data_IF_710989348200
#
_entry.id   IF_710989348200
#
_cell.length_a   1.000
_cell.length_b   1.000
_cell.length_c   1.000
_cell.angle_alpha   90.00
_cell.angle_beta   90.00
_cell.angle_gamma   90.00
#
_symmetry.space_group_name_H-M   'P 1'
#
loop_
_entity.id
_entity.type
_entity.pdbx_description
1 polymer ?
#
# COMPACT_ATOMS: atom_id res chain seq x y z
N UNK A 1 -39.66 21.67 1.42
CA UNK A 1 -38.74 21.33 2.26
C UNK A 1 -37.32 21.68 0.74
N UNK A 2 -36.25 22.73 0.89
CA UNK A 2 -36.05 23.27 2.02
C UNK A 2 -34.16 22.47 3.00
N UNK A 3 -33.65 22.05 1.75
CA UNK A 3 -31.82 21.94 1.47
C UNK A 3 -31.69 22.75 0.18
N UNK A 4 -31.25 23.69 0.58
CA UNK A 4 -30.20 24.76 1.25
C UNK A 4 -28.93 23.99 1.17
N UNK A 5 -27.87 24.65 -0.06
CA UNK A 5 -26.50 24.71 -0.34
C UNK A 5 -25.61 23.90 0.62
N UNK A 6 -24.70 23.16 -0.84
CA UNK A 6 -23.39 23.09 -0.46
C UNK A 6 -23.14 22.85 -1.75
N UNK A 7 -23.02 23.85 -3.05
CA UNK A 7 -21.45 25.03 -2.57
C UNK A 7 -20.43 24.58 -2.55
N UNK A 8 -19.64 24.60 -3.85
CA UNK A 8 -17.97 23.62 -4.09
C UNK A 8 -17.64 22.60 -4.30
N UNK A 9 -17.21 21.72 -5.63
CA UNK A 9 -15.98 23.14 -6.50
C UNK A 9 -16.57 21.79 -8.06
N UNK A 10 -16.37 22.41 -8.55
CA UNK A 10 -15.87 21.64 -10.33
C UNK A 10 -14.38 21.70 -9.97
N UNK A 11 -13.87 20.59 -9.86
CA UNK A 11 -12.20 20.59 -9.75
C UNK A 11 -11.39 19.33 -9.57
N UNK A 12 -11.13 18.67 -10.59
CA UNK A 12 -10.18 17.41 -10.87
C UNK A 12 -11.15 16.06 -10.22
N UNK A 13 -11.42 15.57 -11.27
CA UNK A 13 -12.36 13.91 -10.69
C UNK A 13 -11.74 13.21 -12.03
N UNK A 14 -11.34 12.88 -12.80
CA UNK A 14 -10.48 12.40 -13.73
C UNK A 14 -9.54 11.73 -13.47
N UNK A 15 -8.39 11.39 -12.32
CA UNK A 15 -7.09 11.40 -12.04
C UNK A 15 -7.48 10.54 -10.60
N UNK A 16 -8.71 10.17 -10.33
CA UNK A 16 -8.54 9.40 -9.36
C UNK A 16 -8.73 8.08 -9.51
N UNK A 17 -9.49 7.99 -10.60
CA UNK A 17 -9.88 6.29 -11.07
C UNK A 17 -7.98 5.89 -11.77
N UNK A 18 -7.40 6.79 -12.15
CA UNK A 18 -6.41 6.06 -12.83
C UNK A 18 -5.06 5.82 -11.56
N UNK A 19 -5.20 6.65 -10.60
CA UNK A 19 -4.07 6.12 -9.53
C UNK A 19 -5.00 4.75 -8.94
N UNK A 20 -5.88 4.96 -8.40
CA UNK A 20 -6.97 3.77 -7.36
C UNK A 20 -6.36 2.46 -8.72
N UNK A 21 -6.79 2.17 -10.20
CA UNK A 21 -6.83 1.49 -10.97
C UNK A 21 -5.29 0.94 -11.06
N UNK A 22 -4.24 1.80 -10.76
CA UNK A 22 -2.32 1.49 -10.51
C UNK A 22 -2.40 0.96 -9.41
N UNK A 23 -2.81 1.46 -8.24
CA UNK A 23 -2.51 0.94 -6.90
C UNK A 23 -3.00 -0.65 -6.92
N UNK A 24 -4.29 -0.67 -7.51
CA UNK A 24 -5.28 -2.07 -7.86
C UNK A 24 -4.06 -3.28 -8.27
N UNK A 25 -3.80 -2.74 -9.59
CA UNK A 25 -2.33 -3.46 -10.35
C UNK A 25 -0.70 -3.35 -9.62
N UNK A 26 -0.63 -2.58 -9.10
CA UNK A 26 0.75 -2.73 -8.66
C UNK A 26 0.60 -3.84 -7.11
N UNK A 27 -0.99 -3.54 -6.63
CA UNK A 27 -0.82 -4.52 -5.10
C UNK A 27 -1.28 -5.68 -5.55
N UNK A 28 -1.98 -5.76 -6.87
CA UNK A 28 -2.25 -7.63 -7.56
C UNK A 28 -0.54 -8.18 -8.23
N UNK A 29 0.35 -7.15 -8.13
CA UNK A 29 1.58 -7.53 -8.66
C UNK A 29 2.52 -8.04 -7.56
N UNK A 30 2.13 -7.75 -6.08
CA UNK A 30 2.82 -8.13 -4.83
C UNK A 30 2.62 -9.87 -4.64
N UNK A 31 3.95 -10.28 -4.49
CA UNK A 31 3.57 -12.27 -4.62
C UNK A 31 3.09 -12.70 -3.16
N UNK A 32 1.91 -13.74 -3.43
CA UNK A 32 1.06 -13.87 -2.25
C UNK A 32 2.24 -14.31 -0.97
N UNK A 33 2.96 -14.93 -1.00
CA UNK A 33 3.92 -15.44 -0.64
C UNK A 33 4.90 -14.46 0.90
N UNK A 34 4.62 -13.54 0.52
CA UNK A 34 4.76 -11.92 0.99
C UNK A 34 3.72 -11.11 1.71
N UNK A 35 2.61 -11.30 1.57
CA UNK A 35 1.42 -10.35 1.25
C UNK A 35 0.75 -10.43 2.87
N UNK A 36 0.82 -12.03 3.42
CA UNK A 36 0.75 -12.06 4.54
C UNK A 36 1.62 -11.61 5.89
N UNK A 37 3.26 -11.45 4.78
CA UNK A 37 4.20 -10.84 6.63
C UNK A 37 3.68 -9.37 6.07
N UNK A 38 3.63 -8.45 5.07
CA UNK A 38 3.48 -7.11 5.19
C UNK A 38 2.36 -6.91 6.13
N UNK A 39 1.53 -7.41 6.08
CA UNK A 39 -0.11 -7.04 6.76
C UNK A 39 0.11 -7.06 8.04
N UNK A 40 0.58 -8.19 8.34
CA UNK A 40 1.31 -8.83 9.90
C UNK A 40 1.89 -8.07 10.47
N UNK A 41 3.46 -7.39 9.55
CA UNK A 41 4.02 -5.83 9.71
C UNK A 41 3.15 -4.76 9.47
N UNK A 42 2.49 -4.43 8.90
CA UNK A 42 1.63 -3.13 8.98
C UNK A 42 0.68 -2.89 10.16
N UNK A 43 0.01 -4.57 10.55
CA UNK A 43 -0.18 -4.64 11.90
C UNK A 43 0.50 -4.01 12.61
N UNK A 44 1.32 -4.70 13.05
CA UNK A 44 2.42 -4.53 14.04
C UNK A 44 3.11 -2.49 13.51
N UNK A 45 3.33 -2.38 12.68
CA UNK A 45 3.22 -1.02 13.06
C UNK A 45 2.22 0.10 13.37
N UNK A 46 1.16 -0.01 13.31
CA UNK A 46 -0.18 0.45 13.77
C UNK A 46 -0.60 0.61 12.44
N UNK A 47 -0.87 0.52 11.55
CA UNK A 47 -1.42 0.59 10.61
C UNK A 47 -2.41 -0.21 9.88
N UNK A 48 -3.91 0.12 9.76
CA UNK A 48 -5.01 -0.38 8.65
C UNK A 48 -4.90 -1.24 8.16
N UNK A 49 -5.05 -2.01 7.69
CA UNK A 49 -5.22 -2.77 6.37
C UNK A 49 -5.96 -2.18 5.32
N UNK A 50 -4.72 -2.37 4.97
CA UNK A 50 -4.74 -1.43 3.43
C UNK A 50 -4.88 -0.18 3.35
N UNK A 51 -4.48 0.60 4.70
CA UNK A 51 -3.79 2.04 4.41
C UNK A 51 -2.63 2.33 4.12
N UNK A 52 -2.63 2.55 2.65
CA UNK A 52 -1.14 2.21 1.96
C UNK A 52 -0.43 3.52 2.18
N UNK A 53 -1.32 4.88 2.78
CA UNK A 53 -0.95 5.92 3.21
C UNK A 53 0.26 6.13 4.53
N UNK A 54 -0.58 5.05 5.27
CA UNK A 54 0.04 4.73 6.64
C UNK A 54 1.16 3.94 6.14
N UNK A 55 0.92 2.54 5.39
CA UNK A 55 2.12 1.69 5.48
C UNK A 55 3.57 1.91 4.40
N UNK A 56 3.10 3.49 3.74
CA UNK A 56 4.41 3.90 2.71
C UNK A 56 4.72 5.04 3.55
N UNK A 57 4.71 5.47 4.91
CA UNK A 57 4.85 6.66 5.80
C UNK A 57 6.37 6.24 5.87
N UNK A 58 7.68 7.10 5.79
CA UNK A 58 8.46 6.80 6.38
C UNK A 58 8.99 6.11 7.13
N UNK A 59 8.27 6.41 8.03
CA UNK A 59 8.45 5.96 9.43
C UNK A 59 8.18 4.49 9.53
N UNK A 60 6.60 4.42 9.20
CA UNK A 60 6.11 3.19 8.92
C UNK A 60 6.73 2.18 7.75
N UNK A 61 6.95 2.69 7.02
CA UNK A 61 7.80 1.90 5.70
C UNK A 61 8.83 1.43 6.28
N UNK A 62 9.81 1.59 7.21
CA UNK A 62 10.99 1.14 7.47
C UNK A 62 10.98 0.23 8.45
N UNK A 63 9.88 0.23 9.64
CA UNK A 63 9.52 -0.59 10.75
C UNK A 63 8.75 -1.74 9.95
N UNK A 64 8.08 -1.71 8.78
CA UNK A 64 7.62 -2.64 8.15
C UNK A 64 8.50 -3.72 7.80
N UNK A 65 8.98 -3.14 6.71
CA UNK A 65 10.26 -3.45 5.87
C UNK A 65 11.22 -4.19 6.98
N UNK A 66 11.63 -4.10 8.17
CA UNK A 66 12.48 -4.02 8.96
C UNK A 66 11.68 -5.79 9.49
N UNK A 67 10.49 -5.37 9.95
CA UNK A 67 9.66 -6.53 10.46
C UNK A 67 9.48 -7.92 9.35
N UNK A 68 8.83 -7.17 8.10
CA UNK A 68 8.38 -7.80 7.28
C UNK A 68 9.60 -9.07 6.47
N UNK A 69 10.86 -8.71 6.22
CA UNK A 69 12.01 -8.87 5.50
C UNK A 69 12.46 -9.99 5.91
N UNK A 70 12.34 -10.67 6.86
CA UNK A 70 12.70 -12.01 7.84
C UNK A 70 11.37 -13.38 7.53
N UNK A 71 10.30 -12.43 7.71
CA UNK A 71 9.50 -13.45 7.07
C UNK A 71 9.19 -13.83 5.60
N UNK A 72 9.24 -12.29 4.91
CA UNK A 72 9.48 -12.76 3.23
C UNK A 72 10.27 -13.61 2.63
N UNK A 73 11.73 -12.88 3.85
CA UNK A 73 12.99 -14.15 3.73
C UNK A 73 12.87 -15.72 3.70
N UNK A 74 11.99 -16.02 4.31
CA UNK A 74 11.34 -17.61 4.99
C UNK A 74 10.66 -17.82 4.29
N UNK A 75 9.46 -17.56 3.75
CA UNK A 75 8.65 -17.48 2.79
C UNK A 75 8.77 -17.33 1.32
N UNK A 76 8.89 -16.60 1.24
CA UNK A 76 9.40 -16.25 -0.52
C UNK A 76 11.01 -16.39 -1.09
N UNK A 77 11.62 -17.05 -0.11
CA UNK A 77 13.44 -16.48 -0.76
C UNK A 77 13.80 -15.30 -1.03
N UNK A 78 14.94 -15.25 -1.24
CA UNK A 78 15.81 -14.05 -1.09
C UNK A 78 15.33 -13.82 -2.66
N UNK A 79 15.18 -14.61 -3.78
CA UNK A 79 15.11 -13.63 -5.01
C UNK A 79 14.08 -13.09 -5.28
N UNK A 80 12.67 -13.64 -4.56
CA UNK A 80 11.14 -13.32 -4.65
C UNK A 80 11.13 -11.88 -3.53
N UNK A 81 12.07 -11.91 -1.85
CA UNK A 81 11.83 -11.08 -1.01
C UNK A 81 12.32 -9.31 -2.06
N UNK A 82 13.53 -9.23 -2.58
CA UNK A 82 13.92 -8.27 -3.75
C UNK A 82 12.60 -7.91 -4.33
N UNK A 83 12.00 -8.94 -5.26
CA UNK A 83 11.06 -8.68 -5.98
C UNK A 83 9.67 -7.54 -5.20
N UNK A 84 9.39 -8.75 -3.46
CA UNK A 84 8.06 -7.96 -2.91
C UNK A 84 8.75 -6.33 -2.62
N UNK A 85 9.99 -5.90 -2.16
CA UNK A 85 10.36 -4.90 -2.30
C UNK A 85 9.90 -3.74 -2.86
N UNK A 86 10.31 -4.41 -4.23
CA UNK A 86 9.87 -3.37 -5.91
C UNK A 86 8.45 -3.49 -5.91
N UNK A 87 8.18 -4.21 -5.66
CA UNK A 87 6.67 -3.95 -5.75
C UNK A 87 5.87 -3.32 -4.97
N UNK A 88 6.18 -3.42 -3.53
CA UNK A 88 5.44 -2.42 -2.52
C UNK A 88 6.03 -1.50 -2.53
N UNK A 89 7.49 -0.93 -3.22
CA UNK A 89 7.70 0.69 -3.37
C UNK A 89 6.86 1.28 -4.49
N UNK A 90 6.33 0.24 -5.78
CA UNK A 90 5.44 0.79 -6.52
C UNK A 90 3.81 0.90 -6.35
N UNK A 91 3.58 0.15 -4.94
CA UNK A 91 2.30 0.31 -4.65
C UNK A 91 2.20 1.15 -3.98
N UNK A 92 3.69 1.67 -2.97
CA UNK A 92 4.02 3.30 -2.25
C UNK A 92 3.83 4.36 -3.23
N UNK A 93 4.03 4.20 -4.50
CA UNK A 93 4.15 5.16 -5.42
C UNK A 93 2.82 5.58 -6.05
N UNK A 94 2.12 4.61 -6.29
CA UNK A 94 0.95 4.71 -7.27
C UNK A 94 -0.63 4.65 -6.62
N UNK A 95 -0.17 4.20 -4.86
CA UNK A 95 -1.34 4.48 -4.09
C UNK A 95 -1.44 5.37 -2.95
N UNK A 96 -0.26 5.98 -2.74
CA UNK A 96 -0.47 8.06 -1.86
C UNK A 96 -0.13 9.04 -2.95
#
# INVERSE_FOLDING_TARGET
>A
MKFTKIALVLGTATSLVSAQSACSAAVSAVPACGTSCISSAASAAGCAPTNYACECAPATFTSIQNAAVLCVLGACGLTTATQVLSSVSAVCTACV
#
